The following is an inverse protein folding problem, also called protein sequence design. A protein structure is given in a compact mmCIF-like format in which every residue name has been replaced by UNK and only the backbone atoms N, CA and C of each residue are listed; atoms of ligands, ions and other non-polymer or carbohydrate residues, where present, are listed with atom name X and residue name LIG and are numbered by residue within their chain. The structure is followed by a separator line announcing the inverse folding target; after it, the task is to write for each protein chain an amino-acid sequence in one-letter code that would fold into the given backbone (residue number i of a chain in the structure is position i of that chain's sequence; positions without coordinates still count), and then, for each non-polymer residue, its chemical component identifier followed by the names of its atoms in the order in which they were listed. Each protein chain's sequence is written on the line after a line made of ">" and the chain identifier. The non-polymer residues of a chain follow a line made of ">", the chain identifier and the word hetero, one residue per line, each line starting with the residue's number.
data_IF_795137112213
#
_entry.id   IF_795137112213
#
_cell.length_a   1.000
_cell.length_b   1.000
_cell.length_c   1.000
_cell.angle_alpha   90.00
_cell.angle_beta   90.00
_cell.angle_gamma   90.00
#
_symmetry.space_group_name_H-M   'P 1'
#
loop_
_entity.id
_entity.type
_entity.pdbx_description
1 polymer ?
#
# COMPACT_ATOMS: atom_id res chain seq x y z
N UNK A 1 13.15 -15.76 16.03
CA UNK A 1 13.82 -15.77 14.64
C UNK A 1 15.00 -14.53 14.69
N UNK A 2 16.01 -14.59 13.87
CA UNK A 2 16.76 -13.73 13.08
C UNK A 2 16.28 -13.31 11.52
N UNK A 3 15.73 -12.26 11.57
CA UNK A 3 14.90 -11.77 10.38
C UNK A 3 15.35 -10.85 9.19
N UNK A 4 15.46 -10.89 8.15
CA UNK A 4 16.36 -9.54 7.43
C UNK A 4 15.12 -8.84 6.18
N UNK A 5 14.27 -7.91 6.41
CA UNK A 5 13.57 -7.25 5.69
C UNK A 5 14.48 -6.27 5.06
N UNK A 6 14.32 -6.58 3.65
CA UNK A 6 14.97 -5.92 2.39
C UNK A 6 14.25 -5.14 1.28
N UNK A 7 14.60 -4.16 1.27
CA UNK A 7 13.56 -2.82 0.96
C UNK A 7 12.55 -2.39 1.47
N UNK A 8 11.52 -1.12 0.83
CA UNK A 8 10.76 -0.49 1.70
C UNK A 8 9.64 -0.14 0.53
N UNK A 9 8.36 -0.24 0.83
CA UNK A 9 6.91 0.65 0.13
C UNK A 9 6.40 0.69 1.25
N UNK A 10 5.84 2.46 1.74
CA UNK A 10 4.93 3.09 1.95
C UNK A 10 4.93 2.34 3.66
N UNK A 11 5.77 2.10 4.07
CA UNK A 11 5.93 2.25 5.69
C UNK A 11 6.03 0.31 5.95
N UNK A 12 5.62 -0.49 4.97
CA UNK A 12 5.42 -1.94 5.07
C UNK A 12 6.12 -2.44 6.32
N UNK A 13 7.52 -2.44 5.62
CA UNK A 13 8.57 -3.26 6.57
C UNK A 13 9.19 -2.72 7.21
N UNK A 14 9.13 -1.16 7.94
CA UNK A 14 9.54 -0.50 9.20
C UNK A 14 8.20 -1.08 9.69
N UNK A 15 6.79 -0.90 9.36
CA UNK A 15 5.84 -1.39 10.57
C UNK A 15 6.10 -2.63 10.74
N UNK A 16 5.77 -3.85 10.28
CA UNK A 16 6.25 -5.24 10.28
C UNK A 16 7.26 -5.48 11.18
N UNK A 17 8.25 -4.58 10.69
CA UNK A 17 10.08 -5.04 11.92
C UNK A 17 9.77 -4.40 13.22
N UNK A 18 8.85 -3.57 13.44
CA UNK A 18 8.23 -3.11 14.91
C UNK A 18 7.25 -4.14 15.89
N UNK A 19 6.65 -4.66 14.63
CA UNK A 19 5.76 -5.90 15.28
C UNK A 19 6.05 -7.01 15.35
N UNK A 20 7.37 -7.52 14.51
CA UNK A 20 7.97 -8.57 14.83
C UNK A 20 9.24 -8.57 15.94
N UNK A 21 9.56 -7.68 16.28
CA UNK A 21 10.35 -7.45 16.78
C UNK A 21 9.85 -7.19 18.20
N UNK A 22 8.28 -6.87 18.29
CA UNK A 22 7.36 -6.55 19.68
C UNK A 22 7.25 -8.18 20.14
N UNK A 23 6.97 -9.12 19.42
CA UNK A 23 6.98 -10.70 19.30
C UNK A 23 8.25 -11.48 19.74
N UNK A 24 9.11 -10.06 19.63
CA UNK A 24 10.49 -10.89 20.55
C UNK A 24 11.61 -11.29 19.26
N UNK A 25 11.05 -11.27 18.31
CA UNK A 25 12.61 -11.30 17.00
C UNK A 25 13.29 -10.22 16.77
N UNK A 26 14.50 -10.90 16.57
CA UNK A 26 15.74 -9.51 16.36
C UNK A 26 15.79 -9.39 14.17
N UNK A 27 15.14 -7.98 14.45
CA UNK A 27 14.95 -7.67 12.95
C UNK A 27 15.90 -6.46 12.49
N UNK A 28 16.37 -6.97 11.40
CA UNK A 28 17.09 -6.02 10.90
C UNK A 28 16.44 -5.29 9.37
N UNK A 29 16.07 -4.02 9.14
CA UNK A 29 15.81 -3.63 7.68
C UNK A 29 16.80 -2.92 6.80
N UNK A 30 16.92 -3.31 6.02
CA UNK A 30 17.87 -2.89 4.79
C UNK A 30 17.16 -1.98 4.19
N UNK A 31 17.06 -0.82 3.84
CA UNK A 31 16.27 0.12 2.83
C UNK A 31 16.49 1.15 2.43
N UNK A 32 15.83 2.07 1.17
CA UNK A 32 15.88 2.90 1.04
C UNK A 32 15.09 4.22 2.02
N UNK A 33 14.50 3.93 2.31
CA UNK A 33 13.09 4.67 3.19
C UNK A 33 12.15 4.91 2.56
N UNK A 34 12.36 4.40 1.43
CA UNK A 34 11.23 4.91 -0.02
C UNK A 34 10.92 6.24 0.32
N UNK A 35 12.35 6.65 -0.58
CA UNK A 35 12.52 7.43 -1.00
C UNK A 35 12.38 9.09 -0.24
N UNK A 36 11.82 10.28 -0.67
CA UNK A 36 11.48 11.37 0.26
C UNK A 36 10.19 11.39 1.30
N UNK A 37 9.69 10.24 1.38
CA UNK A 37 9.20 10.17 2.65
C UNK A 37 10.13 9.54 3.98
N UNK A 38 11.10 8.73 3.63
CA UNK A 38 12.69 8.53 4.58
C UNK A 38 11.72 8.10 5.94
N UNK A 39 11.11 6.68 5.57
CA UNK A 39 11.43 5.70 6.42
C UNK A 39 11.91 5.40 7.41
N UNK A 40 11.90 5.04 8.62
CA UNK A 40 13.12 4.43 9.44
C UNK A 40 13.66 2.92 8.88
N UNK A 41 14.97 2.67 9.24
CA UNK A 41 15.67 1.73 8.94
C UNK A 41 16.59 0.92 9.59
N UNK A 42 17.54 0.27 9.78
CA UNK A 42 18.38 -0.23 10.37
C UNK A 42 19.78 0.11 9.32
N UNK A 43 19.69 -0.17 8.18
CA UNK A 43 20.56 -0.16 7.59
C UNK A 43 20.44 0.58 6.24
N UNK A 44 20.67 2.36 5.74
CA UNK A 44 20.48 3.13 4.93
C UNK A 44 21.13 2.60 3.84
N UNK A 45 20.02 2.20 2.50
CA UNK A 45 21.04 1.89 1.20
C UNK A 45 20.36 3.22 0.20
N UNK A 46 19.96 4.22 0.53
CA UNK A 46 19.62 5.20 -0.44
C UNK A 46 20.49 5.53 -1.25
N UNK A 47 20.44 5.60 -2.42
CA UNK A 47 21.05 6.34 -3.62
C UNK A 47 20.75 8.15 -3.57
N UNK A 48 22.41 7.63 -3.58
CA UNK A 48 22.85 9.87 -3.93
C UNK A 48 22.34 10.16 -5.44
N UNK A 49 22.24 11.24 -5.34
CA UNK A 49 22.12 12.06 -6.66
C UNK A 49 23.53 11.86 -7.51
N UNK A 50 23.73 12.06 -8.53
CA UNK A 50 24.84 12.32 -8.99
C UNK A 50 24.92 11.37 -10.66
N UNK A 51 25.85 11.41 -11.17
CA UNK A 51 26.13 10.30 -12.41
C UNK A 51 26.81 8.82 -11.82
N UNK A 52 27.71 8.74 -11.24
CA UNK A 52 27.90 7.70 -10.48
C UNK A 52 27.25 6.92 -9.24
N UNK A 53 25.92 7.51 -9.08
CA UNK A 53 25.50 7.10 -8.14
C UNK A 53 25.03 5.80 -7.91
N UNK A 54 24.95 5.06 -8.90
CA UNK A 54 24.72 3.86 -9.34
C UNK A 54 25.73 2.87 -8.56
N UNK A 55 26.98 3.00 -9.57
CA UNK A 55 27.82 2.13 -9.13
C UNK A 55 28.49 2.63 -7.50
N UNK A 56 28.26 3.73 -6.86
CA UNK A 56 28.57 4.26 -5.46
C UNK A 56 27.90 3.22 -4.79
N UNK A 57 26.09 3.10 -4.90
CA UNK A 57 25.29 2.03 -4.38
C UNK A 57 25.82 0.43 -4.42
N UNK A 58 26.39 0.11 -5.70
CA UNK A 58 26.53 -1.27 -6.08
C UNK A 58 27.93 -1.39 -5.00
N UNK A 59 28.44 -0.86 -5.25
CA UNK A 59 30.24 -0.57 -4.36
C UNK A 59 29.84 -1.03 -2.42
N UNK A 60 28.93 -0.27 -1.97
CA UNK A 60 28.31 0.05 -0.40
C UNK A 60 27.36 -1.66 -0.28
N UNK A 61 26.80 -2.11 -1.41
CA UNK A 61 26.10 -3.46 -1.48
C UNK A 61 27.09 -3.86 -1.33
N UNK A 62 27.97 -4.36 -1.91
CA UNK A 62 29.33 -4.89 -1.73
C UNK A 62 29.59 -5.41 -0.45
N UNK A 63 29.91 -4.05 0.35
CA UNK A 63 30.48 -4.35 1.50
C UNK A 63 29.76 -4.65 2.77
N UNK A 64 28.30 -4.64 2.10
CA UNK A 64 27.02 -4.91 3.48
C UNK A 64 26.61 -5.94 2.54
N UNK A 65 27.27 -6.96 1.93
CA UNK A 65 27.13 -8.11 1.32
C UNK A 65 27.31 -9.27 3.19
N UNK A 66 28.50 -9.25 3.91
CA UNK A 66 28.85 -9.93 5.09
C UNK A 66 27.68 -9.60 5.66
N UNK A 67 27.00 -8.32 6.42
CA UNK A 67 25.32 -7.91 7.06
C UNK A 67 24.29 -8.63 6.62
N UNK A 68 24.29 -9.40 5.72
CA UNK A 68 22.89 -10.15 4.80
C UNK A 68 22.95 -11.58 4.75
N UNK A 69 23.63 -12.23 5.92
CA UNK A 69 24.15 -13.57 6.00
C UNK A 69 23.63 -13.88 7.00
N UNK A 70 23.21 -15.35 7.26
CA UNK A 70 22.74 -16.06 8.51
C UNK A 70 22.23 -15.40 9.07
N UNK A 71 20.84 -15.37 8.48
CA UNK A 71 19.43 -14.86 9.19
C UNK A 71 18.16 -15.85 8.55
N UNK A 72 17.59 -16.57 9.28
CA UNK A 72 16.66 -17.70 9.54
C UNK A 72 15.14 -17.03 8.22
N UNK A 73 15.36 -16.39 8.15
CA UNK A 73 14.48 -15.21 7.15
C UNK A 73 14.99 -14.09 6.74
N UNK A 74 14.53 -13.80 5.15
CA UNK A 74 14.93 -13.02 4.73
C UNK A 74 13.72 -12.72 3.85
N UNK A 75 13.44 -11.32 3.85
CA UNK A 75 11.93 -11.14 2.96
C UNK A 75 12.43 -10.03 2.24
N UNK A 76 12.03 -9.90 1.05
CA UNK A 76 11.91 -8.72 -0.32
C UNK A 76 10.83 -7.76 -0.09
N UNK A 77 11.05 -7.27 -0.56
CA UNK A 77 9.70 -6.08 -0.53
C UNK A 77 9.19 -6.23 -1.34
N UNK A 78 9.72 -6.13 -2.62
CA UNK A 78 9.20 -6.74 -4.20
C UNK A 78 10.59 -7.49 -5.00
N UNK A 79 10.19 -7.42 -6.44
CA UNK A 79 11.59 -8.19 -7.03
C UNK A 79 12.54 -7.50 -7.01
N UNK A 80 12.56 -5.87 -7.59
CA UNK A 80 12.95 -4.77 -7.11
C UNK A 80 13.73 -4.35 -6.04
N UNK A 81 14.39 -4.96 -4.74
CA UNK A 81 14.08 -4.66 -3.57
C UNK A 81 15.53 -3.55 -3.38
N UNK A 82 16.17 -3.23 -4.28
CA UNK A 82 17.20 -2.16 -4.19
C UNK A 82 16.81 -1.60 -5.93
N UNK A 83 17.64 -0.20 -5.30
CA UNK A 83 17.71 1.21 -6.62
C UNK A 83 18.43 0.65 -7.75
N UNK A 84 18.27 -0.37 -8.11
CA UNK A 84 19.44 -1.12 -8.69
C UNK A 84 18.52 -1.33 -10.36
N UNK A 85 18.91 -1.95 -11.18
CA UNK A 85 18.92 -2.75 -12.72
C UNK A 85 18.35 -4.12 -12.59
N UNK A 86 18.10 -4.60 -12.91
CA UNK A 86 17.33 -6.03 -12.71
C UNK A 86 18.36 -6.46 -12.82
N UNK A 87 19.15 -6.52 -14.17
CA UNK A 87 20.14 -7.80 -14.07
C UNK A 87 21.06 -7.24 -13.03
N UNK A 88 21.46 -6.63 -12.47
CA UNK A 88 22.13 -6.73 -11.18
C UNK A 88 21.59 -7.25 -9.81
N UNK A 89 20.61 -7.35 -9.93
CA UNK A 89 19.68 -7.72 -8.87
C UNK A 89 19.78 -9.54 -8.97
N UNK A 90 19.70 -10.28 -9.18
CA UNK A 90 20.44 -11.52 -9.80
C UNK A 90 21.32 -12.05 -8.54
N UNK A 91 22.38 -11.53 -8.94
CA UNK A 91 23.86 -11.68 -8.06
C UNK A 91 23.04 -11.41 -6.60
N UNK A 92 22.75 -10.48 -5.60
CA UNK A 92 22.50 -9.96 -5.03
C UNK A 92 21.36 -11.20 -4.26
N UNK A 93 20.29 -11.66 -5.04
CA UNK A 93 19.40 -12.89 -4.87
C UNK A 93 20.19 -13.87 -4.83
N UNK A 94 20.85 -14.16 -5.59
CA UNK A 94 21.68 -15.41 -5.47
C UNK A 94 22.49 -15.34 -4.23
N UNK A 95 22.69 -14.63 -3.81
CA UNK A 95 23.81 -14.16 -2.80
C UNK A 95 22.91 -14.56 -1.63
N UNK A 96 21.62 -13.77 -1.56
CA UNK A 96 20.72 -14.00 -0.24
C UNK A 96 19.84 -15.32 0.07
N UNK A 97 19.89 -16.35 -0.93
CA UNK A 97 19.44 -17.54 -1.36
C UNK A 97 20.94 -18.68 -0.87
N UNK A 98 21.77 -17.86 -0.83
CA UNK A 98 22.90 -18.94 -0.60
C UNK A 98 23.57 -19.19 0.77
N UNK A 99 23.14 -17.99 1.31
CA UNK A 99 23.66 -17.61 3.03
C UNK A 99 22.39 -17.53 3.65
N UNK A 100 21.40 -17.76 3.56
CA UNK A 100 20.35 -17.29 4.53
C UNK A 100 19.24 -18.91 4.61
N UNK A 101 18.58 -18.97 5.39
CA UNK A 101 18.05 -20.43 5.20
C UNK A 101 16.58 -20.44 4.61
N UNK A 102 15.93 -19.19 4.43
CA UNK A 102 14.69 -19.13 3.97
C UNK A 102 14.58 -17.49 3.31
N UNK A 103 14.31 -17.84 2.29
CA UNK A 103 13.65 -16.16 1.17
C UNK A 103 12.39 -16.23 0.62
N UNK A 104 11.90 -15.08 1.53
CA UNK A 104 10.27 -14.74 0.90
C UNK A 104 10.43 -13.62 0.06
N UNK A 105 9.44 -13.79 -0.66
CA UNK A 105 8.52 -12.26 -1.97
C UNK A 105 7.29 -11.85 -1.27
N UNK A 106 7.23 -10.37 -0.97
CA UNK A 106 6.52 -9.56 -0.88
C UNK A 106 6.48 -8.89 -2.46
N UNK A 107 4.78 -9.82 -2.17
CA UNK A 107 4.15 -8.89 -3.49
C UNK A 107 3.57 -7.77 -3.42
N UNK A 108 4.11 -6.37 -3.30
CA UNK A 108 3.53 -5.23 -2.31
C UNK A 108 3.55 -4.21 -3.26
N UNK A 109 3.87 -4.03 -4.50
CA UNK A 109 3.84 -3.21 -5.77
C UNK A 109 3.87 -3.37 -6.66
N UNK A 110 3.70 -2.74 -7.67
CA UNK A 110 3.98 -3.53 -9.12
C UNK A 110 5.12 -4.54 -9.09
N UNK A 111 4.91 -5.24 -10.19
CA UNK A 111 5.30 -6.37 -10.96
C UNK A 111 5.12 -6.96 -11.99
N UNK A 112 5.73 -8.05 -12.19
CA UNK A 112 5.72 -8.10 -13.75
C UNK A 112 4.29 -9.77 -13.44
N UNK A 113 3.77 -10.24 -12.30
CA UNK A 113 2.81 -10.69 -12.27
C UNK A 113 1.38 -10.13 -12.23
N UNK A 114 1.49 -9.05 -11.33
CA UNK A 114 0.61 -7.90 -11.24
C UNK A 114 0.04 -7.41 -12.84
N UNK A 115 1.20 -6.89 -13.68
CA UNK A 115 1.13 -6.57 -14.96
C UNK A 115 0.73 -7.48 -16.09
N UNK A 116 1.52 -8.42 -16.10
CA UNK A 116 0.72 -10.05 -16.98
C UNK A 116 -0.25 -10.07 -16.89
N UNK A 117 -0.58 -10.34 -15.60
CA UNK A 117 -2.55 -10.77 -15.24
C UNK A 117 -3.55 -9.91 -15.61
N UNK A 118 -2.73 -8.86 -14.96
CA UNK A 118 -4.33 -7.88 -15.62
C UNK A 118 -4.49 -7.44 -16.74
N UNK A 119 -3.24 -7.46 -17.71
CA UNK A 119 -3.29 -7.52 -19.55
C UNK A 119 -3.81 -8.59 -19.95
N UNK A 120 -3.66 -9.85 -19.51
CA UNK A 120 -4.12 -11.10 -20.54
C UNK A 120 -5.01 -11.61 -19.70
N UNK A 121 -5.64 -11.91 -18.24
CA UNK A 121 -6.45 -12.29 -18.26
C UNK A 121 -7.28 -11.99 -17.06
N UNK A 122 -7.38 -10.61 -17.03
CA UNK A 122 -8.11 -9.43 -16.45
C UNK A 122 -8.91 -9.98 -15.52
N UNK A 123 -8.37 -10.33 -14.38
CA UNK A 123 -9.91 -11.48 -13.00
C UNK A 123 -10.42 -10.51 -12.61
N UNK A 124 -9.96 -8.94 -12.20
CA UNK A 124 -10.25 -7.59 -12.06
C UNK A 124 -11.60 -6.78 -13.08
N UNK A 125 -12.39 -6.61 -12.02
CA UNK A 125 -13.42 -5.71 -13.26
C UNK A 125 -12.93 -4.16 -14.18
N UNK A 126 -11.50 -3.85 -12.90
CA UNK A 126 -10.77 -2.70 -13.22
C UNK A 126 -9.55 -2.67 -12.42
N UNK A 127 -8.37 -1.87 -12.69
CA UNK A 127 -6.78 -2.06 -12.91
C UNK A 127 -5.80 -1.03 -12.96
N UNK A 128 -5.29 -1.18 -12.74
CA UNK A 128 -4.00 0.12 -12.83
C UNK A 128 -4.15 -0.12 -15.05
N UNK A 129 -4.37 -1.24 -15.39
CA UNK A 129 -4.15 -1.70 -16.72
C UNK A 129 -5.59 -2.42 -17.50
N UNK A 130 -7.17 -2.08 -16.95
CA UNK A 130 -7.74 -2.36 -17.53
C UNK A 130 -8.80 -1.83 -17.17
N UNK A 131 -10.27 -1.74 -17.78
CA UNK A 131 -11.61 -1.00 -17.42
C UNK A 131 -12.77 -1.86 -18.38
N UNK A 132 -12.83 -2.94 -17.49
CA UNK A 132 -13.88 -4.21 -17.67
C UNK A 132 -12.87 -5.14 -19.07
N UNK A 133 -13.00 -5.16 -20.15
CA UNK A 133 -12.52 -6.18 -20.98
C UNK A 133 -11.59 -4.85 -21.57
N UNK A 134 -11.69 -3.82 -21.37
CA UNK A 134 -10.53 -2.72 -22.07
C UNK A 134 -9.55 -2.63 -21.74
N UNK A 135 -8.45 -2.59 -22.38
CA UNK A 135 -7.32 -1.93 -21.64
C UNK A 135 -7.00 -1.23 -21.73
N UNK A 136 -6.15 -0.02 -20.72
CA UNK A 136 -6.03 1.05 -20.45
C UNK A 136 -4.91 1.60 -21.68
N UNK A 137 -4.91 2.55 -21.73
CA UNK A 137 -3.57 3.16 -22.39
C UNK A 137 -2.93 4.52 -22.79
N UNK A 138 -3.07 4.63 -21.23
CA UNK A 138 -2.52 5.40 -20.21
C UNK A 138 -0.60 5.83 -20.51
N UNK A 139 0.13 6.61 -20.52
CA UNK A 139 0.90 6.76 -20.12
C UNK A 139 2.05 5.93 -19.59
N UNK A 140 1.38 6.01 -18.38
CA UNK A 140 2.40 5.06 -17.01
C UNK A 140 1.31 3.99 -17.01
N UNK A 141 0.42 3.37 -17.48
CA UNK A 141 0.09 1.76 -17.90
C UNK A 141 1.08 1.09 -19.05
N UNK A 142 0.86 1.98 -20.05
CA UNK A 142 2.11 1.48 -21.52
C UNK A 142 3.66 1.81 -20.50
N UNK A 143 3.95 2.66 -19.85
CA UNK A 143 5.18 2.44 -19.47
C UNK A 143 5.91 1.17 -18.37
N UNK A 144 4.60 1.07 -17.27
CA UNK A 144 4.25 -0.06 -16.44
C UNK A 144 4.89 -1.26 -16.89
N UNK A 145 3.72 -1.50 -18.60
CA UNK A 145 4.04 -3.17 -19.52
C UNK A 145 5.41 -3.13 -20.09
N UNK A 146 6.15 -1.43 -20.63
CA UNK A 146 7.05 -2.08 -21.63
C UNK A 146 8.31 -2.17 -20.19
N UNK A 147 8.03 -1.45 -19.06
CA UNK A 147 9.17 -2.12 -17.93
C UNK A 147 9.17 -3.28 -17.43
N UNK A 148 8.06 -3.82 -17.19
CA UNK A 148 7.69 -5.71 -16.91
C UNK A 148 7.79 -6.41 -17.54
N UNK A 149 7.06 -6.50 -19.28
CA UNK A 149 7.04 -7.34 -20.12
C UNK A 149 8.36 -7.51 -20.84
N UNK A 150 8.58 -8.70 -21.12
CA UNK A 150 10.03 -9.07 -21.84
C UNK A 150 11.56 -8.30 -21.69
N UNK A 151 11.68 -8.29 -20.33
CA UNK A 151 12.33 -7.59 -19.61
C UNK A 151 13.24 -8.56 -18.50
N UNK A 152 14.32 -7.56 -18.37
CA UNK A 152 15.04 -8.65 -17.43
C UNK A 152 14.40 -8.16 -15.74
N UNK A 153 13.22 -7.55 -15.25
CA UNK A 153 12.35 -7.33 -14.57
C UNK A 153 11.27 -8.62 -14.49
N UNK A 154 10.98 -9.32 -15.75
CA UNK A 154 10.36 -10.21 -15.71
C UNK A 154 11.19 -11.27 -15.10
N UNK A 155 12.37 -11.24 -15.94
CA UNK A 155 13.42 -12.63 -15.71
C UNK A 155 13.45 -12.59 -14.01
N UNK A 156 13.59 -11.61 -13.78
CA UNK A 156 14.03 -11.39 -12.25
C UNK A 156 12.77 -11.97 -11.56
N UNK A 157 11.06 -11.55 -11.05
CA UNK A 157 10.59 -11.40 -10.86
C UNK A 157 10.33 -13.31 -10.81
N UNK A 158 10.60 -13.75 -11.92
CA UNK A 158 10.15 -15.28 -12.23
C UNK A 158 10.76 -16.11 -11.09
N UNK A 159 12.11 -15.54 -11.36
CA UNK A 159 13.17 -16.23 -10.99
C UNK A 159 12.63 -16.19 -9.47
N UNK A 160 12.80 -15.29 -8.93
CA UNK A 160 12.05 -15.36 -7.37
C UNK A 160 11.10 -16.10 -6.73
N UNK A 161 9.71 -15.44 -7.74
CA UNK A 161 8.56 -16.30 -7.63
C UNK A 161 9.03 -17.75 -7.04
N UNK A 162 9.43 -18.22 -8.05
CA UNK A 162 9.69 -19.33 -8.54
C UNK A 162 10.64 -20.46 -7.68
N UNK A 163 11.49 -19.85 -7.34
CA UNK A 163 13.00 -20.03 -6.05
C UNK A 163 13.02 -19.52 -4.81
N UNK A 164 12.13 -18.57 -4.30
CA UNK A 164 11.40 -18.42 -3.00
C UNK A 164 10.78 -19.28 -2.51
N UNK A 165 10.79 -19.23 -1.06
CA UNK A 165 10.27 -19.95 -0.02
C UNK A 165 8.79 -19.92 0.35
N UNK A 166 8.49 -18.97 0.27
CA UNK A 166 6.96 -18.64 0.04
C UNK A 166 7.03 -16.89 -0.54
N UNK A 167 5.25 -16.96 -0.85
CA UNK A 167 4.90 -15.37 -1.62
C UNK A 167 3.84 -14.83 -0.47
N UNK A 168 4.04 -13.62 -0.23
CA UNK A 168 2.95 -12.88 0.59
C UNK A 168 2.73 -11.83 -0.22
N UNK A 169 1.11 -11.80 -0.46
CA UNK A 169 0.31 -10.81 -1.27
C UNK A 169 0.03 -10.23 -0.41
N UNK A 170 -0.45 -8.92 -0.01
CA UNK A 170 -0.90 -8.08 0.59
C UNK A 170 -1.88 -7.09 1.01
N UNK A 171 -2.40 -7.28 -0.56
CA UNK A 171 -3.54 -6.49 -0.80
C UNK A 171 -4.29 -7.70 -1.99
N UNK A 172 -5.64 -7.87 -1.92
CA UNK A 172 -6.61 -8.61 -2.82
C UNK A 172 -5.91 -8.70 -4.13
N UNK A 173 -5.66 -7.62 -4.73
CA UNK A 173 -5.13 -7.70 -6.56
C UNK A 173 -3.99 -8.65 -6.24
N UNK A 174 -2.92 -8.57 -5.18
CA UNK A 174 -1.78 -9.42 -5.65
C UNK A 174 -2.36 -11.08 -5.80
N UNK A 175 -3.13 -10.80 -4.59
CA UNK A 175 -3.60 -12.75 -3.94
C UNK A 175 -3.85 -12.59 -5.86
N UNK A 176 -4.91 -12.77 -6.04
CA UNK A 176 -5.40 -13.15 -7.40
C UNK A 176 -4.49 -13.10 -8.59
N UNK A 177 -3.64 -12.24 -8.57
CA UNK A 177 -2.46 -12.35 -9.77
C UNK A 177 -1.08 -13.71 -9.61
N UNK A 178 -1.09 -13.96 -8.03
CA UNK A 178 0.08 -15.37 -7.67
C UNK A 178 -0.63 -16.31 -7.33
N UNK A 179 -1.87 -16.40 -6.89
CA UNK A 179 -2.21 -17.57 -6.20
C UNK A 179 -2.28 -18.99 -7.26
N UNK A 180 -3.23 -18.48 -8.52
CA UNK A 180 -3.48 -19.67 -8.98
C UNK A 180 -2.34 -19.37 -10.33
N UNK A 181 -0.92 -19.18 -10.25
CA UNK A 181 0.42 -19.32 -10.73
C UNK A 181 1.50 -20.55 -9.56
N UNK A 182 1.08 -19.76 -8.19
CA UNK A 182 1.71 -20.83 -6.96
C UNK A 182 0.90 -20.72 -5.34
N UNK A 183 -0.01 -22.02 -6.01
CA UNK A 183 -1.09 -21.93 -4.95
C UNK A 183 -0.92 -22.56 -3.81
N UNK A 184 0.74 -23.15 -3.25
CA UNK A 184 1.18 -23.65 -2.49
C UNK A 184 1.63 -22.71 -1.63
N UNK A 185 2.49 -21.79 -2.41
CA UNK A 185 3.72 -20.83 -2.09
C UNK A 185 3.38 -19.39 -1.53
N UNK A 186 1.76 -19.20 -2.26
CA UNK A 186 1.05 -17.57 -2.17
C UNK A 186 0.42 -17.79 -0.78
N UNK A 187 0.39 -16.86 0.05
CA UNK A 187 -0.09 -16.55 1.38
C UNK A 187 -0.65 -14.93 1.18
N UNK A 188 -1.79 -15.06 1.24
CA UNK A 188 -2.07 -13.79 1.81
C UNK A 188 -2.07 -13.04 3.57
N UNK A 189 -1.63 -11.98 3.84
CA UNK A 189 -1.45 -11.41 4.86
C UNK A 189 -1.39 -9.80 4.62
N UNK A 190 -2.41 -9.47 5.38
CA UNK A 190 -2.85 -7.96 5.29
C UNK A 190 -1.91 -6.68 5.66
N UNK A 191 -1.74 -5.66 5.02
CA UNK A 191 -0.68 -4.66 5.83
C UNK A 191 -0.80 -4.25 6.96
N UNK A 192 0.22 -4.20 7.88
CA UNK A 192 0.47 -3.72 9.35
C UNK A 192 0.58 -2.21 9.19
N UNK A 193 -0.52 -1.94 10.04
CA UNK A 193 -0.43 -0.55 10.85
C UNK A 193 -0.27 -0.37 12.23
N UNK A 194 0.65 0.33 12.39
CA UNK A 194 0.87 1.22 13.85
C UNK A 194 -0.49 2.08 14.20
N UNK A 195 -1.07 1.51 15.36
CA UNK A 195 -2.22 2.28 15.77
C UNK A 195 -1.57 3.16 16.65
N UNK A 196 -1.78 4.32 16.91
CA UNK A 196 -1.87 5.48 17.37
C UNK A 196 -2.18 5.22 19.11
N UNK A 197 -1.09 5.29 19.57
CA UNK A 197 -1.72 4.94 21.43
C UNK A 197 -2.57 5.56 22.24
N UNK A 198 -3.25 6.58 21.39
CA UNK A 198 -4.01 7.77 21.88
C UNK A 198 -5.52 7.83 21.08
N UNK A 199 -5.78 6.66 20.47
CA UNK A 199 -7.22 7.10 19.34
C UNK A 199 -8.30 7.01 20.94
N UNK A 200 -8.42 7.83 21.66
CA UNK A 200 -9.47 7.76 22.34
C UNK A 200 -10.43 8.35 20.89
N UNK A 201 -11.07 6.70 20.55
CA UNK A 201 -12.40 6.65 20.05
C UNK A 201 -13.46 7.77 20.79
N UNK A 202 -13.92 8.89 19.72
CA UNK A 202 -14.45 9.93 20.71
C UNK A 202 -15.79 9.24 20.99
N UNK A 203 -16.44 8.94 22.67
CA UNK A 203 -17.41 8.43 22.57
C UNK A 203 -18.86 9.25 21.52
N UNK A 204 -19.56 8.60 21.41
CA UNK A 204 -20.52 8.69 20.69
C UNK A 204 -21.41 9.77 21.31
N UNK A 205 -20.80 10.21 22.41
CA UNK A 205 -22.02 11.43 23.03
C UNK A 205 -21.01 12.56 23.40
N UNK A 206 -19.95 13.12 22.57
CA UNK A 206 -19.43 14.38 22.03
C UNK A 206 -19.92 15.33 20.69
N UNK A 207 -20.95 14.57 20.09
CA UNK A 207 -21.59 15.00 19.15
C UNK A 207 -23.20 16.54 19.99
N UNK A 208 -22.29 17.43 20.37
CA UNK A 208 -23.07 18.56 21.01
C UNK A 208 -23.67 18.75 19.94
N UNK A 209 -25.07 19.29 19.88
CA UNK A 209 -25.88 19.26 18.94
C UNK A 209 -26.02 20.78 19.16
N UNK A 210 -24.52 21.79 18.71
CA UNK A 210 -24.46 23.05 18.69
C UNK A 210 -24.97 23.11 17.25
N UNK A 211 -25.75 23.79 16.51
CA UNK A 211 -26.37 24.37 15.44
C UNK A 211 -25.74 24.96 14.22
N UNK A 212 -23.93 24.80 14.55
CA UNK A 212 -23.57 25.11 13.66
C UNK A 212 -22.82 23.84 13.14
N UNK A 213 -23.07 23.03 12.40
CA UNK A 213 -21.77 21.64 11.61
C UNK A 213 -20.82 22.36 10.77
N UNK A 214 -19.95 22.33 11.39
CA UNK A 214 -18.44 22.73 10.49
C UNK A 214 -18.35 21.86 9.55
N UNK A 215 -18.09 22.54 8.45
CA UNK A 215 -17.69 21.74 7.37
C UNK A 215 -17.19 20.36 7.21
N UNK A 216 -17.32 19.61 6.49
CA UNK A 216 -17.17 18.47 5.87
C UNK A 216 -15.17 18.58 5.28
N UNK A 217 -14.16 18.16 5.43
CA UNK A 217 -13.05 18.48 5.34
C UNK A 217 -12.59 17.07 4.27
N UNK A 218 -12.64 17.41 2.78
CA UNK A 218 -12.49 16.29 1.80
C UNK A 218 -10.17 16.68 1.80
N UNK A 219 -9.89 15.63 2.06
CA UNK A 219 -8.76 15.53 1.36
C UNK A 219 -8.22 14.91 0.58
N UNK A 220 -7.18 15.15 -0.73
CA UNK A 220 -7.06 14.65 -1.89
C UNK A 220 -5.79 15.13 -1.96
N UNK A 221 -4.65 13.78 -2.00
CA UNK A 221 -3.60 13.89 -2.61
C UNK A 221 -3.37 13.68 -4.25
N UNK A 222 -2.84 14.69 -4.89
CA UNK A 222 -2.65 14.55 -6.54
C UNK A 222 -1.22 14.22 -6.87
N UNK A 223 -0.71 13.36 -7.59
CA UNK A 223 0.69 13.55 -8.29
C UNK A 223 0.42 13.53 -9.76
N UNK A 224 1.08 15.02 -9.93
CA UNK A 224 0.84 15.45 -11.27
C UNK A 224 1.03 14.41 -12.54
N UNK A 225 2.00 13.46 -12.37
CA UNK A 225 2.59 12.49 -13.83
C UNK A 225 2.09 11.51 -12.93
N UNK A 226 1.15 11.37 -12.22
CA UNK A 226 -0.07 9.52 -12.37
C UNK A 226 -1.49 10.05 -11.99
N UNK A 227 -1.77 11.20 -11.80
CA UNK A 227 -3.48 11.78 -11.77
C UNK A 227 -4.15 10.36 -12.33
N UNK A 228 -4.44 10.46 -13.64
CA UNK A 228 -4.85 9.72 -14.26
C UNK A 228 -4.81 8.25 -14.76
N UNK A 229 -3.28 7.57 -14.01
CA UNK A 229 -3.41 6.35 -13.96
C UNK A 229 -3.87 5.88 -12.49
N UNK A 230 -4.02 6.78 -11.23
CA UNK A 230 -4.59 6.61 -10.18
C UNK A 230 -5.92 6.77 -10.32
N UNK A 231 -6.52 7.69 -11.23
CA UNK A 231 -7.69 7.94 -11.43
C UNK A 231 -7.88 9.73 -10.13
N UNK A 232 -7.36 9.76 -9.53
CA UNK A 232 -7.28 11.34 -9.16
C UNK A 232 -7.67 12.18 -9.80
N UNK A 233 -7.38 12.07 -10.98
CA UNK A 233 -8.26 13.50 -11.71
C UNK A 233 -9.82 13.51 -11.84
N UNK A 234 -10.34 12.26 -11.86
CA UNK A 234 -11.91 12.12 -12.08
C UNK A 234 -12.42 12.22 -10.48
N UNK A 235 -11.41 11.71 -9.33
CA UNK A 235 -11.64 12.15 -8.49
C UNK A 235 -11.91 13.15 -7.62
N UNK A 236 -10.83 14.63 -8.09
CA UNK A 236 -10.54 15.44 -8.24
C UNK A 236 -11.62 16.84 -8.60
N UNK A 237 -11.84 15.99 -9.76
CA UNK A 237 -12.91 16.68 -10.30
C UNK A 237 -14.65 16.65 -9.72
N UNK A 238 -14.87 15.43 -9.63
CA UNK A 238 -16.10 15.25 -8.60
C UNK A 238 -16.47 15.66 -7.73
N UNK A 239 -15.11 15.89 -6.75
CA UNK A 239 -15.05 16.73 -5.39
C UNK A 239 -14.81 18.13 -5.56
N UNK A 240 -14.67 18.98 -6.19
CA UNK A 240 -14.26 20.39 -7.06
C UNK A 240 -15.74 20.46 -7.69
N UNK A 241 -16.72 20.04 -8.15
CA UNK A 241 -17.90 20.17 -8.17
C UNK A 241 -18.67 20.07 -6.87
N UNK A 242 -18.69 19.21 -6.23
CA UNK A 242 -19.75 18.80 -5.26
C UNK A 242 -19.31 20.11 -4.18
N UNK A 243 -17.85 20.41 -3.94
CA UNK A 243 -17.49 21.49 -3.20
C UNK A 243 -18.54 22.72 -3.56
N UNK A 244 -18.59 23.01 -5.20
CA UNK A 244 -19.72 24.37 -5.63
C UNK A 244 -20.30 23.97 -5.58
N UNK A 245 -21.13 23.17 -5.07
CA UNK A 245 -22.58 23.10 -4.95
C UNK A 245 -23.07 22.97 -3.42
N UNK A 246 -22.12 22.92 -2.43
CA UNK A 246 -22.36 22.35 -1.33
C UNK A 246 -21.42 23.54 0.05
N UNK A 247 -20.94 25.24 -0.73
CA UNK A 247 -19.83 25.69 -0.52
C UNK A 247 -19.79 25.83 1.02
N UNK A 248 -20.73 25.56 1.83
CA UNK A 248 -21.00 25.98 3.28
C UNK A 248 -20.44 24.65 4.25
N UNK A 249 -21.52 23.95 3.24
CA UNK A 249 -21.18 22.48 4.26
C UNK A 249 -19.66 21.51 3.32
N UNK A 250 -19.17 22.22 3.02
CA UNK A 250 -17.61 21.33 2.49
C UNK A 250 -16.85 22.36 2.53
N UNK A 251 -15.06 21.47 2.60
CA UNK A 251 -13.83 22.47 2.68
C UNK A 251 -12.63 21.01 1.71
N UNK A 252 -12.12 21.72 0.65
CA UNK A 252 -11.55 21.14 0.11
C UNK A 252 -9.81 21.05 0.49
N UNK A 253 -9.18 20.58 0.61
CA UNK A 253 -7.66 19.95 1.20
C UNK A 253 -7.15 19.46 0.14
N UNK A 254 -6.36 20.11 -1.28
CA UNK A 254 -5.67 19.38 -2.02
C UNK A 254 -4.13 19.48 -1.19
N UNK A 255 -3.67 18.00 -1.79
CA UNK A 255 -2.05 17.94 -1.29
C UNK A 255 -1.48 17.76 -3.16
N UNK A 256 -0.55 18.85 -3.33
CA UNK A 256 0.26 18.71 -4.64
C UNK A 256 1.27 18.85 -4.54
N UNK A 257 2.57 18.50 -4.42
CA UNK A 257 4.22 18.04 -4.69
C UNK A 257 4.28 19.11 -2.95
N UNK A 258 3.64 18.63 -2.06
CA UNK A 258 3.89 19.30 -1.04
C UNK A 258 4.69 18.07 -0.06
N UNK A 259 5.68 18.56 0.71
CA UNK A 259 6.40 17.77 1.73
C UNK A 259 5.48 16.67 2.29
N UNK A 260 6.61 15.88 3.01
CA UNK A 260 5.34 14.36 3.76
C UNK A 260 4.91 14.86 4.52
N UNK A 261 5.59 15.64 5.83
CA UNK A 261 5.38 16.10 6.84
C UNK A 261 4.20 16.99 7.09
N UNK A 262 3.83 17.87 5.55
CA UNK A 262 2.54 19.04 5.42
C UNK A 262 1.65 17.61 5.07
N UNK A 263 2.22 16.56 3.94
CA UNK A 263 1.36 15.89 3.31
C UNK A 263 0.40 14.99 4.57
N UNK A 264 1.24 14.88 5.72
CA UNK A 264 0.36 14.14 6.94
C UNK A 264 -0.38 15.01 7.53
N UNK A 265 -0.08 16.24 8.39
CA UNK A 265 -0.56 16.99 8.58
C UNK A 265 -2.08 17.45 8.22
N UNK A 266 -2.16 17.30 6.83
CA UNK A 266 -3.35 17.71 5.91
C UNK A 266 -4.19 16.76 6.33
N UNK A 267 -3.40 15.63 6.02
CA UNK A 267 -4.53 14.10 6.64
C UNK A 267 -5.09 14.01 7.85
N UNK A 268 -3.79 14.11 8.82
CA UNK A 268 -4.68 14.57 10.05
C UNK A 268 -5.61 15.82 10.33
N UNK A 269 -5.63 16.59 9.73
CA UNK A 269 -6.81 17.57 10.08
C UNK A 269 -7.81 17.31 8.70
N UNK A 270 -8.62 16.02 8.49
CA UNK A 270 -9.33 16.17 7.73
C UNK A 270 -10.32 15.16 8.37
N UNK A 271 -11.58 15.07 7.42
CA UNK A 271 -12.93 14.00 7.64
C UNK A 271 -12.99 12.42 6.60
N UNK A 272 -12.73 12.72 5.39
CA UNK A 272 -12.49 12.04 4.25
C UNK A 272 -11.52 12.31 3.28
N UNK A 273 -10.72 10.79 2.75
CA UNK A 273 -9.59 10.91 2.37
C UNK A 273 -10.39 10.12 1.01
N UNK A 274 -10.22 11.43 -0.39
CA UNK A 274 -10.16 10.06 -1.65
C UNK A 274 -8.68 9.61 -1.79
N UNK A 275 -8.82 8.29 -1.70
CA UNK A 275 -7.44 7.90 -1.93
C UNK A 275 -7.25 7.11 -3.36
N UNK A 276 -8.19 6.31 -3.75
CA UNK A 276 -6.96 5.73 -5.45
C UNK A 276 -8.57 5.26 -5.96
N UNK A 277 -8.98 5.77 -7.53
CA UNK A 277 -10.49 5.47 -7.71
C UNK A 277 -10.30 3.34 -8.36
N UNK A 278 -8.80 3.25 -8.82
CA UNK A 278 -8.20 1.48 -9.47
C UNK A 278 -8.42 0.57 -8.51
N UNK A 279 -8.82 1.24 -7.21
CA UNK A 279 -8.20 -0.08 -5.92
C UNK A 279 -9.35 -0.63 -5.59
N UNK A 280 -9.59 -1.85 -5.48
CA UNK A 280 -10.19 -3.05 -4.56
C UNK A 280 -9.82 -2.72 -3.14
N UNK A 281 -8.61 -2.78 -2.78
CA UNK A 281 -8.11 -2.69 -0.85
C UNK A 281 -7.45 -1.55 -0.53
N UNK A 282 -8.00 -0.86 0.37
CA UNK A 282 -7.18 -0.13 1.19
C UNK A 282 -5.77 -0.15 1.20
N UNK A 283 -5.54 0.91 0.49
CA UNK A 283 -3.21 0.54 0.57
C UNK A 283 -2.79 1.34 2.00
N UNK A 284 -1.72 1.46 2.47
CA UNK A 284 -0.94 1.65 3.18
C UNK A 284 -1.50 3.56 3.88
N UNK A 285 -1.65 4.29 2.67
CA UNK A 285 -2.18 5.39 2.68
C UNK A 285 -3.67 5.77 3.71
N UNK A 286 -4.27 4.99 2.86
CA UNK A 286 -5.96 4.59 2.99
C UNK A 286 -6.10 4.14 4.81
N UNK A 287 -5.62 2.97 4.72
CA UNK A 287 -5.16 2.63 6.15
C UNK A 287 -4.85 3.13 7.53
N UNK A 288 -3.91 4.30 7.01
CA UNK A 288 -3.25 5.27 8.05
C UNK A 288 -3.85 6.11 8.35
N UNK A 289 -4.79 6.85 7.68
CA UNK A 289 -5.89 7.73 7.35
C UNK A 289 -6.84 6.60 8.43
N UNK A 290 -7.46 5.61 8.10
CA UNK A 290 -8.47 5.45 8.70
C UNK A 290 -7.83 4.92 10.06
N UNK A 291 -6.71 4.25 10.26
CA UNK A 291 -6.46 4.34 11.53
C UNK A 291 -6.32 5.25 12.60
N UNK A 292 -6.52 6.54 11.93
CA UNK A 292 -6.67 8.08 12.48
C UNK A 292 -8.56 8.22 12.23
N UNK A 293 -9.49 7.55 12.33
CA UNK A 293 -10.65 7.58 12.10
C UNK A 293 -11.33 8.78 11.34
N UNK A 294 -10.32 8.54 9.88
CA UNK A 294 -10.67 9.14 8.90
C UNK A 294 -11.34 8.80 7.80
N UNK A 295 -12.13 8.95 7.04
CA UNK A 295 -13.19 7.72 6.07
C UNK A 295 -12.30 7.93 4.88
N UNK A 296 -12.67 7.13 4.47
CA UNK A 296 -11.98 6.89 3.06
C UNK A 296 -12.54 6.42 1.76
N UNK A 297 -12.72 7.00 0.88
CA UNK A 297 -13.37 6.85 -0.58
C UNK A 297 -12.54 6.23 -1.60
N UNK A 298 -12.94 4.96 -2.17
CA UNK A 298 -11.85 4.14 -2.40
C UNK A 298 -11.30 2.85 -2.17
N UNK A 299 -11.40 1.83 -2.78
CA UNK A 299 -10.72 0.52 -2.19
C UNK A 299 -11.80 -0.67 -1.65
N UNK A 300 -13.04 -0.20 -1.27
CA UNK A 300 -13.89 -0.56 -0.75
C UNK A 300 -14.70 -1.78 -1.63
N UNK A 301 -13.99 -2.57 -2.38
CA UNK A 301 -14.88 -3.57 -2.78
C UNK A 301 -15.12 -5.16 -2.31
N UNK A 302 -16.39 -5.60 -2.37
CA UNK A 302 -16.94 -7.25 -1.82
C UNK A 302 -15.33 -7.85 -1.75
N UNK A 303 -14.97 -8.27 -2.39
CA UNK A 303 -13.35 -8.65 -2.19
C UNK A 303 -12.44 -8.36 -1.51
N UNK A 304 -12.44 -7.32 -1.12
CA UNK A 304 -11.55 -6.53 0.20
C UNK A 304 -12.18 -7.17 1.34
N UNK A 305 -13.35 -7.24 1.49
CA UNK A 305 -14.15 -7.95 2.89
C UNK A 305 -13.87 -9.03 3.08
N UNK A 306 -14.32 -9.86 1.51
CA UNK A 306 -13.97 -11.74 1.57
C UNK A 306 -12.98 -12.05 1.88
N UNK A 307 -11.77 -11.58 1.67
CA UNK A 307 -10.41 -12.03 1.56
C UNK A 307 -9.80 -11.39 3.48
N UNK A 308 -10.36 -11.24 4.12
CA UNK A 308 -10.03 -10.58 5.22
C UNK A 308 -11.45 -11.47 6.27
N UNK A 309 -12.26 -12.16 5.77
CA UNK A 309 -13.18 -12.55 6.24
C UNK A 309 -14.26 -11.90 7.15
N UNK A 310 -14.42 -10.06 6.70
CA UNK A 310 -14.47 -9.52 7.55
C UNK A 310 -16.48 -9.27 7.09
N UNK A 311 -17.28 -9.46 7.94
CA UNK A 311 -18.79 -9.53 7.67
C UNK A 311 -19.96 -8.59 7.99
N UNK A 312 -18.99 -7.54 9.21
CA UNK A 312 -19.96 -6.74 10.09
C UNK A 312 -19.26 -5.49 9.61
N UNK A 313 -18.09 -4.76 9.72
CA UNK A 313 -17.56 -3.61 8.94
C UNK A 313 -17.23 -3.47 7.90
N UNK A 314 -17.88 -1.90 7.38
CA UNK A 314 -18.14 -1.64 6.14
C UNK A 314 -17.49 -0.11 5.80
N UNK A 315 -16.62 0.42 6.70
CA UNK A 315 -16.10 2.06 6.89
C UNK A 315 -16.08 2.66 5.32
N UNK A 316 -15.20 2.11 4.67
CA UNK A 316 -15.13 2.61 3.24
C UNK A 316 -16.18 2.84 2.32
N UNK A 317 -16.07 4.21 1.50
CA UNK A 317 -16.74 4.49 0.85
C UNK A 317 -16.65 3.70 -0.42
N UNK A 318 -16.98 2.87 -1.08
CA UNK A 318 -16.81 2.18 -2.35
C UNK A 318 -17.33 3.25 -3.50
N UNK A 319 -16.73 2.98 -4.83
CA UNK A 319 -17.15 3.91 -5.80
C UNK A 319 -16.27 3.13 -6.98
N UNK A 320 -17.26 3.05 -8.03
CA UNK A 320 -17.30 2.93 -8.99
C UNK A 320 -15.71 3.77 -9.75
N UNK A 321 -14.56 3.39 -10.80
CA UNK A 321 -14.03 3.99 -11.43
C UNK A 321 -14.41 4.69 -12.40
N UNK A 322 -15.51 5.45 -11.98
CA UNK A 322 -15.98 6.71 -12.97
C UNK A 322 -16.53 8.04 -11.96
N UNK A 323 -16.83 9.21 -12.98
CA UNK A 323 -17.14 10.34 -12.42
C UNK A 323 -18.33 10.54 -11.34
N UNK A 324 -19.55 9.20 -12.21
CA UNK A 324 -20.98 9.79 -11.83
C UNK A 324 -20.96 8.89 -10.44
N UNK A 325 -20.07 7.91 -10.03
CA UNK A 325 -20.69 7.19 -8.82
C UNK A 325 -19.63 8.08 -7.62
N UNK A 326 -18.38 8.43 -7.92
CA UNK A 326 -17.90 8.97 -7.05
C UNK A 326 -18.50 10.56 -6.30
N UNK A 327 -18.97 11.01 -7.41
CA UNK A 327 -20.17 12.14 -7.67
C UNK A 327 -20.85 12.05 -6.59
N UNK A 328 -21.79 11.23 -6.74
CA UNK A 328 -23.10 10.53 -6.14
C UNK A 328 -22.59 9.94 -4.62
N UNK A 329 -21.42 9.40 -4.55
CA UNK A 329 -21.15 8.80 -2.95
C UNK A 329 -20.82 10.22 -2.27
N UNK A 330 -20.00 11.60 -2.48
CA UNK A 330 -19.64 12.79 -1.60
C UNK A 330 -20.78 13.06 -1.23
N UNK A 331 -21.73 13.67 -2.51
CA UNK A 331 -22.84 14.33 -2.63
C UNK A 331 -24.07 13.72 -1.36
N UNK A 332 -23.91 12.19 -1.04
CA UNK A 332 -24.82 11.01 -0.04
C UNK A 332 -23.84 11.53 1.36
N UNK A 333 -23.00 11.53 1.24
CA UNK A 333 -22.08 11.80 2.76
C UNK A 333 -22.66 13.39 2.97
N UNK A 334 -22.45 14.38 2.31
CA UNK A 334 -22.83 15.98 2.86
C UNK A 334 -24.39 15.62 2.78
N UNK A 335 -25.39 15.26 2.14
CA UNK A 335 -26.21 15.20 2.65
C UNK A 335 -27.18 14.15 3.54
N UNK A 336 -26.00 13.16 4.45
CA UNK A 336 -26.55 12.64 5.17
C UNK A 336 -24.76 12.10 6.25
N UNK A 337 -24.88 13.36 6.73
CA UNK A 337 -23.20 13.79 7.47
C UNK A 337 -23.69 12.93 9.12
N UNK A 338 -25.06 12.60 9.69
CA UNK A 338 -25.12 11.59 10.69
C UNK A 338 -24.28 10.02 10.55
N UNK A 339 -24.02 9.80 9.23
CA UNK A 339 -23.54 8.91 9.14
C UNK A 339 -21.79 8.78 9.05
N UNK A 340 -21.12 9.79 9.36
CA UNK A 340 -20.03 10.41 9.20
C UNK A 340 -19.43 9.73 11.14
N UNK A 341 -20.05 10.12 12.40
CA UNK A 341 -19.32 9.10 13.09
C UNK A 341 -19.29 7.60 13.36
N UNK A 342 -20.09 7.04 12.76
CA UNK A 342 -19.67 6.07 12.29
C UNK A 342 -19.56 5.36 11.54
N UNK A 343 -18.87 6.10 10.48
CA UNK A 343 -18.30 5.53 9.25
C UNK A 343 -16.43 5.91 10.18
N UNK A 344 -16.46 6.70 10.87
CA UNK A 344 -15.03 7.18 11.64
C UNK A 344 -14.53 5.75 12.42
N UNK A 345 -15.81 5.48 13.75
CA UNK A 345 -15.23 4.70 14.33
C UNK A 345 -15.20 3.06 13.34
N UNK A 346 -16.02 2.52 12.94
CA UNK A 346 -15.86 1.79 11.83
C UNK A 346 -14.36 1.55 11.26
N UNK A 347 -13.94 2.95 10.92
CA UNK A 347 -12.46 2.97 10.28
C UNK A 347 -11.36 2.41 11.56
N UNK A 348 -11.06 3.33 12.51
CA UNK A 348 -10.75 2.62 12.91
C UNK A 348 -10.70 0.82 13.94
N UNK A 349 -11.76 0.64 14.26
CA UNK A 349 -12.14 -0.68 14.11
C UNK A 349 -11.85 -1.45 13.24
N UNK A 350 -11.74 -1.07 12.05
CA UNK A 350 -11.29 -2.17 11.16
C UNK A 350 -10.06 -2.77 10.57
N UNK A 351 -9.24 -1.60 11.17
CA UNK A 351 -7.59 -1.40 11.16
C UNK A 351 -7.00 -2.17 12.39
N UNK A 352 -8.19 -1.77 13.21
CA UNK A 352 -7.04 -2.69 14.59
C UNK A 352 -8.23 -3.81 14.85
N UNK A 353 -8.69 -4.65 13.82
CA UNK A 353 -9.46 -5.66 13.51
C UNK A 353 -8.62 -6.52 13.00
N UNK A 354 -8.10 -5.98 11.88
CA UNK A 354 -7.35 -6.82 10.22
C UNK A 354 -5.92 -6.39 10.13
N UNK A 355 -5.40 -5.25 10.94
CA UNK A 355 -4.07 -4.50 10.21
C UNK A 355 -3.45 -4.24 11.63
N UNK A 356 -3.59 -4.73 12.82
CA UNK A 356 -3.45 -4.19 13.79
C UNK A 356 -1.62 -4.88 13.76
N UNK A 357 -0.38 -4.37 13.74
CA UNK A 357 1.08 -4.63 13.68
C UNK A 357 1.77 -5.81 14.50
N UNK A 358 1.06 -5.65 15.54
CA UNK A 358 1.34 -7.13 16.19
C UNK A 358 0.77 -8.28 15.57
N UNK A 359 -0.84 -8.14 15.53
CA UNK A 359 -1.28 -9.11 15.05
C UNK A 359 -0.64 -10.11 13.05
N UNK A 360 -0.67 -8.99 12.83
CA UNK A 360 0.33 -9.34 11.73
C UNK A 360 1.17 -9.69 11.65
N UNK A 361 2.00 -9.44 12.33
CA UNK A 361 3.76 -9.93 12.84
C UNK A 361 3.53 -11.20 13.20
N UNK A 362 2.22 -11.58 13.91
CA UNK A 362 2.36 -13.13 14.53
C UNK A 362 1.67 -14.23 13.10
N UNK A 363 1.00 -13.69 12.30
CA UNK A 363 0.71 -14.21 10.90
C UNK A 363 2.04 -14.60 10.03
N UNK A 364 2.76 -13.11 10.11
CA UNK A 364 3.94 -13.53 9.42
C UNK A 364 4.60 -14.58 9.93
N UNK A 365 5.04 -14.80 11.48
CA UNK A 365 5.70 -15.72 12.30
C UNK A 365 4.88 -16.88 11.64
N UNK A 366 3.99 -17.22 11.47
CA UNK A 366 3.48 -18.69 11.50
C UNK A 366 3.38 -19.04 10.19
N UNK A 367 3.94 -18.22 8.96
CA UNK A 367 3.98 -18.31 7.58
C UNK A 367 5.50 -18.52 7.63
N UNK A 368 6.26 -17.96 8.16
CA UNK A 368 7.97 -18.08 8.27
C UNK A 368 8.33 -19.94 8.95
N UNK A 369 7.30 -19.79 9.40
CA UNK A 369 7.85 -21.42 10.42
C UNK A 369 6.94 -22.37 10.09
N UNK A 370 6.05 -22.25 9.05
CA UNK A 370 5.12 -23.81 8.27
C UNK A 370 6.09 -23.72 6.91
N UNK A 371 6.96 -23.10 6.47
CA UNK A 371 7.47 -23.23 4.97
C UNK A 371 8.87 -23.42 5.33
#
# INVERSE_FOLDING_TARGET
>A
MKILLIGEYSNVHNTLAEGLRGIGHKVTVISNGDFWKNYPRDIDVSRKSGKLSGVLLICKLWTLLPKMRGYDVVQLINPMFFELKAERLFMFYHYLRKHNRKVFLGAFGMDYYWVSTCIKAKPLRYSDFNIGQQQRTDENAIKEQNDWIGTAKEQLNRLIAETSDGIIAGLYEYQICYKPVFPTKTHFIPFPICLPNDVNVPPSSHISCSSQTSPIRFFIGVSKNRSAYKGTDIMLKALEDVCQKYPEKTQLLKAEGVPFAQYQHMMDNCDVLLDQLYSYTPAMNALLAMSKGVIVVGGGEPENYEILHENELRPIINVEPNYESVYHELEQLILHPERIPELKRQSIEYVKRHHDYIKVAQEYEKFYLQK
#
